data_IF_573348743725
#
_entry.id   IF_573348743725
#
_cell.length_a   1.000
_cell.length_b   1.000
_cell.length_c   1.000
_cell.angle_alpha   90.00
_cell.angle_beta   90.00
_cell.angle_gamma   90.00
#
_symmetry.space_group_name_H-M   'P 1'
#
loop_
_entity.id
_entity.type
_entity.pdbx_description
1 polymer ?
#
# COMPACT_ATOMS: atom_id res chain seq x y z
N UNK A 1 4.32 11.13 -4.18
CA UNK A 1 4.88 9.47 -4.38
C UNK A 1 3.97 8.99 -5.26
N UNK A 2 4.52 8.25 -6.21
CA UNK A 2 3.62 7.61 -6.96
C UNK A 2 3.65 6.31 -6.52
N UNK A 3 2.32 5.28 -6.80
CA UNK A 3 1.83 3.94 -6.21
C UNK A 3 3.06 3.34 -6.38
N UNK A 4 4.20 3.15 -7.23
CA UNK A 4 5.13 1.97 -7.53
C UNK A 4 6.33 2.46 -6.52
N UNK A 5 6.86 4.10 -6.05
CA UNK A 5 8.01 4.39 -4.92
C UNK A 5 7.05 3.82 -3.68
N UNK A 6 5.88 4.11 -3.19
CA UNK A 6 5.24 3.86 -1.92
C UNK A 6 5.31 2.15 -1.68
N UNK A 7 5.09 1.29 -3.06
CA UNK A 7 4.83 -0.10 -2.52
C UNK A 7 6.43 -0.70 -2.58
N UNK A 8 7.70 0.14 -3.09
CA UNK A 8 8.85 -0.09 -3.07
C UNK A 8 9.26 0.33 -1.68
N UNK A 9 8.35 1.38 -0.98
CA UNK A 9 8.67 1.75 0.62
C UNK A 9 8.38 0.44 1.23
N UNK A 10 6.75 0.25 1.02
CA UNK A 10 6.44 -0.75 1.87
C UNK A 10 7.32 -2.24 1.70
N UNK A 11 7.22 -2.68 0.65
CA UNK A 11 8.28 -3.87 0.40
C UNK A 11 9.40 -3.84 1.31
N UNK A 12 10.31 -2.53 1.43
CA UNK A 12 11.70 -2.28 2.52
C UNK A 12 11.04 -2.23 3.86
N UNK A 13 10.01 -2.18 3.98
CA UNK A 13 9.27 -2.00 5.70
C UNK A 13 8.77 -3.80 6.13
N UNK A 14 9.13 -4.82 4.66
CA UNK A 14 8.80 -5.99 4.88
C UNK A 14 7.07 -6.00 5.09
N UNK A 15 6.35 -5.62 4.35
CA UNK A 15 5.27 -5.31 3.87
C UNK A 15 5.02 -6.78 2.76
N UNK A 16 4.05 -7.80 2.74
CA UNK A 16 4.07 -8.66 1.82
C UNK A 16 2.31 -7.95 0.95
N UNK A 17 2.43 -8.26 -0.29
CA UNK A 17 1.54 -7.94 -1.09
C UNK A 17 0.23 -8.87 -1.59
N UNK A 18 -0.63 -9.33 -1.44
CA UNK A 18 -1.66 -10.06 -2.08
C UNK A 18 -2.64 -9.40 -3.41
N UNK A 19 -1.80 -9.52 -4.38
CA UNK A 19 -2.41 -9.45 -5.96
C UNK A 19 -4.13 -10.04 -6.17
N UNK A 20 -3.84 -11.35 -5.49
CA UNK A 20 -5.01 -11.79 -5.79
C UNK A 20 -6.33 -11.53 -5.30
N UNK A 21 -6.05 -10.76 -3.72
CA UNK A 21 -7.32 -10.01 -3.36
C UNK A 21 -7.95 -8.96 -3.67
N UNK A 22 -7.06 -8.42 -4.86
CA UNK A 22 -7.79 -7.11 -5.67
C UNK A 22 -8.31 -7.22 -6.17
N UNK A 23 -9.54 -6.49 -6.82
CA UNK A 23 -10.33 -6.40 -7.51
C UNK A 23 -9.89 -5.22 -8.53
N UNK A 24 -9.15 -5.56 -9.65
CA UNK A 24 -8.90 -4.68 -10.94
C UNK A 24 -7.26 -3.72 -9.91
N UNK A 25 -7.46 -2.25 -10.25
CA UNK A 25 -6.22 -1.93 -9.54
C UNK A 25 -6.13 -1.75 -7.81
N UNK A 26 -6.43 -1.90 -7.96
CA UNK A 26 -6.51 -2.41 -5.54
C UNK A 26 -5.36 -3.53 -5.63
N UNK A 27 -4.69 -3.09 -4.53
CA UNK A 27 -3.41 -4.03 -3.95
C UNK A 27 -3.58 -4.54 -2.48
N UNK A 28 -3.96 -5.65 -2.20
CA UNK A 28 -4.12 -5.36 -0.48
C UNK A 28 -2.36 -6.15 0.17
N UNK A 29 -2.50 -4.83 0.92
CA UNK A 29 -1.34 -4.94 1.51
C UNK A 29 -1.03 -5.39 3.00
N UNK A 30 -0.30 -6.53 3.64
CA UNK A 30 -0.33 -7.21 4.94
C UNK A 30 0.84 -7.09 5.24
N UNK A 31 0.95 -6.37 6.70
CA UNK A 31 2.38 -6.45 7.81
C UNK A 31 1.87 -7.38 8.90
N UNK A 32 2.67 -8.56 9.28
CA UNK A 32 2.31 -9.09 10.15
C UNK A 32 0.24 -9.54 10.20
N UNK A 33 -0.17 -8.97 11.55
CA UNK A 33 -1.80 -9.12 11.55
C UNK A 33 -2.60 -7.87 11.41
N UNK A 34 -1.60 -7.09 9.99
CA UNK A 34 -2.36 -5.96 9.95
C UNK A 34 -2.24 -5.91 8.12
N UNK A 35 -3.39 -5.18 7.93
CA UNK A 35 -3.76 -5.49 6.51
C UNK A 35 -4.10 -4.17 6.07
N UNK A 36 -4.21 -3.93 4.78
CA UNK A 36 -5.02 -2.32 4.32
C UNK A 36 -4.93 -2.94 2.62
N UNK A 37 -5.55 -2.05 2.19
CA UNK A 37 -5.72 -1.93 0.79
C UNK A 37 -5.20 -1.05 -0.09
N UNK A 38 -4.32 -0.96 -0.66
CA UNK A 38 -3.17 0.11 -1.55
C UNK A 38 -4.64 -0.10 -2.75
N UNK A 39 -4.93 1.55 -3.22
CA UNK A 39 -5.07 1.65 -4.56
C UNK A 39 -3.94 2.04 -5.56
N UNK A 40 -3.63 1.32 -6.48
CA UNK A 40 -2.63 1.18 -7.55
C UNK A 40 -3.29 1.62 -8.95
N UNK A 41 -3.91 2.70 -9.03
CA UNK A 41 -3.98 3.91 -10.02
C UNK A 41 -2.94 4.17 -10.53
N UNK A 42 -2.08 3.28 -11.34
CA UNK A 42 -1.54 3.48 -12.91
C UNK A 42 -0.09 4.98 -12.17
N UNK A 43 -0.27 5.75 -13.38
CA UNK A 43 0.64 6.73 -13.71
C UNK A 43 0.25 8.27 -12.66
N UNK A 44 -0.73 7.61 -11.53
CA UNK A 44 -1.23 8.78 -10.72
C UNK A 44 -0.83 9.16 -9.79
N UNK A 45 -0.51 10.01 -9.20
CA UNK A 45 -0.08 10.62 -8.00
C UNK A 45 -0.70 9.52 -6.70
N UNK A 46 -0.22 8.78 -5.55
CA UNK A 46 -1.21 8.97 -4.56
C UNK A 46 -0.92 10.17 -3.61
N UNK A 47 -2.44 10.66 -3.22
CA UNK A 47 -2.76 11.35 -2.41
C UNK A 47 -1.96 11.10 -1.35
N UNK A 48 -1.14 12.19 -0.60
CA UNK A 48 -0.31 12.13 0.61
C UNK A 48 -1.54 11.92 2.00
N UNK A 49 -3.63 12.05 2.08
CA UNK A 49 -3.54 11.54 3.32
C UNK A 49 -3.91 9.86 3.34
N UNK A 50 -3.88 9.36 1.74
CA UNK A 50 -3.90 8.32 1.23
C UNK A 50 -2.75 7.26 1.86
N UNK A 51 -1.22 7.76 1.71
CA UNK A 51 -0.09 7.60 2.15
C UNK A 51 -0.07 7.28 3.38
N UNK A 52 -0.38 8.71 4.46
CA UNK A 52 -0.74 8.50 5.87
C UNK A 52 -1.66 8.08 6.34
N UNK A 53 -2.43 7.25 5.83
CA UNK A 53 -3.59 6.40 6.53
C UNK A 53 -3.27 5.01 6.36
N UNK A 54 -2.66 4.72 5.07
CA UNK A 54 -1.95 3.28 4.75
C UNK A 54 -0.99 3.26 6.15
N UNK A 55 0.22 4.31 6.14
CA UNK A 55 1.03 3.69 7.04
C UNK A 55 0.36 3.79 8.61
N UNK A 56 -0.12 4.92 8.60
CA UNK A 56 -1.32 4.65 10.29
C UNK A 56 -1.79 3.08 10.31
N UNK A 57 -2.35 2.45 9.34
CA UNK A 57 -3.28 1.05 9.72
C UNK A 57 -2.30 -0.04 9.58
N UNK A 58 -1.14 0.55 8.98
CA UNK A 58 -0.19 -0.91 9.07
C UNK A 58 0.81 -0.79 10.19
N UNK A 59 0.78 0.56 11.05
CA UNK A 59 1.24 0.88 12.10
C UNK A 59 2.89 1.29 11.46
N UNK A 60 2.85 1.96 10.75
CA UNK A 60 4.80 2.39 10.40
C UNK A 60 4.34 3.69 10.99
N UNK A 61 5.68 3.82 11.33
CA UNK A 61 6.05 5.27 11.75
C UNK A 61 6.76 5.51 10.65
#
# INVERSE_FOLDING_TARGET
MNCKEFRRWLKKQGCVFDECRGKGSHITVRYGNKMTVMPMHGSKELPIGTVAAIKKQLGLK
#
